data_IF_586385878670
#
_entry.id   IF_586385878670
#
_cell.length_a   1.000
_cell.length_b   1.000
_cell.length_c   1.000
_cell.angle_alpha   90.00
_cell.angle_beta   90.00
_cell.angle_gamma   90.00
#
_symmetry.space_group_name_H-M   'P 1'
#
loop_
_entity.id
_entity.type
_entity.pdbx_description
1 polymer ?
#
# COMPACT_ATOMS: atom_id res chain seq x y z
N UNK A 1 16.19 -4.61 38.09
CA UNK A 1 16.67 -4.33 36.97
C UNK A 1 17.34 -3.05 36.65
N UNK A 2 18.78 -3.69 37.76
CA UNK A 2 20.28 -2.77 37.13
C UNK A 2 21.00 -3.11 36.80
N UNK A 3 21.85 -2.69 35.46
CA UNK A 3 22.61 -3.44 34.97
C UNK A 3 21.89 -4.18 33.69
N UNK A 4 20.79 -4.05 33.10
CA UNK A 4 21.18 -4.18 31.67
C UNK A 4 21.63 -2.90 31.32
N UNK A 5 22.08 -3.25 30.34
CA UNK A 5 23.06 -2.54 28.88
C UNK A 5 22.32 -2.71 27.24
N UNK A 6 21.27 -1.79 27.24
CA UNK A 6 20.22 -1.93 26.42
C UNK A 6 21.85 -1.48 24.97
N UNK A 7 21.96 -1.80 23.66
CA UNK A 7 22.65 -1.83 22.76
C UNK A 7 21.69 -1.39 21.18
N UNK A 8 21.55 0.08 21.31
CA UNK A 8 20.98 0.44 20.11
C UNK A 8 21.71 0.52 18.76
N UNK A 9 21.46 -0.07 17.82
CA UNK A 9 22.01 -0.26 16.72
C UNK A 9 21.22 0.57 15.61
N UNK A 10 22.67 1.26 14.93
CA UNK A 10 21.76 2.12 13.77
C UNK A 10 22.00 1.71 12.39
N UNK A 11 21.66 1.80 11.84
CA UNK A 11 21.99 1.49 10.38
C UNK A 11 23.33 0.84 9.78
N UNK A 12 24.05 0.05 8.94
CA UNK A 12 25.24 0.16 8.83
C UNK A 12 25.52 1.40 8.14
N UNK A 13 27.00 2.18 8.61
CA UNK A 13 27.56 2.78 7.74
C UNK A 13 27.63 2.95 6.02
N UNK A 14 27.04 4.02 5.60
CA UNK A 14 27.44 3.92 3.95
C UNK A 14 25.54 3.71 3.54
N UNK A 15 24.79 2.99 3.26
CA UNK A 15 23.15 2.43 3.69
C UNK A 15 22.48 3.66 4.12
N UNK A 16 22.64 4.34 5.35
CA UNK A 16 21.95 4.77 6.21
C UNK A 16 21.15 6.03 5.12
N UNK A 17 19.82 6.06 5.73
CA UNK A 17 18.86 7.07 5.68
C UNK A 17 19.35 8.57 6.14
N UNK A 18 19.02 9.72 4.84
CA UNK A 18 19.89 10.48 5.74
C UNK A 18 18.23 11.42 6.79
N UNK A 19 18.47 12.13 7.96
CA UNK A 19 17.94 11.96 8.68
C UNK A 19 16.95 12.86 8.64
N UNK A 20 16.19 13.66 7.78
CA UNK A 20 14.95 14.15 7.02
C UNK A 20 14.06 12.66 6.43
N UNK A 21 14.88 11.71 5.71
CA UNK A 21 13.93 10.69 5.62
C UNK A 21 13.87 9.67 6.62
N UNK A 22 14.71 9.33 7.67
CA UNK A 22 14.23 8.78 9.04
C UNK A 22 13.29 9.41 9.72
N UNK A 23 13.17 10.47 9.90
CA UNK A 23 11.90 11.67 10.41
C UNK A 23 10.39 10.80 9.53
N UNK A 24 10.64 11.20 8.35
CA UNK A 24 9.49 10.86 7.25
C UNK A 24 9.06 9.56 7.30
N UNK A 25 10.32 8.90 7.32
CA UNK A 25 10.08 7.22 7.84
C UNK A 25 9.34 6.76 8.98
N UNK A 26 9.48 7.43 9.88
CA UNK A 26 9.23 7.40 11.44
C UNK A 26 7.48 8.04 11.60
N UNK A 27 7.79 8.70 11.00
CA UNK A 27 6.43 9.87 11.10
C UNK A 27 4.91 8.67 10.20
N UNK A 28 5.35 8.03 9.21
CA UNK A 28 4.63 7.31 8.52
C UNK A 28 4.89 6.15 8.81
N UNK A 29 5.26 5.55 9.59
CA UNK A 29 5.27 4.24 10.50
C UNK A 29 4.54 4.38 11.67
N UNK A 30 4.01 5.44 12.23
CA UNK A 30 3.49 5.89 12.95
C UNK A 30 2.03 6.28 13.27
N UNK A 31 1.40 6.08 11.69
CA UNK A 31 0.52 6.60 11.48
C UNK A 31 0.43 8.36 11.07
N UNK A 32 0.91 8.93 11.25
CA UNK A 32 1.20 10.64 11.17
C UNK A 32 1.82 10.99 10.02
N UNK A 33 1.08 12.36 9.50
CA UNK A 33 1.07 13.05 8.68
C UNK A 33 2.15 14.03 9.05
N UNK A 34 2.51 15.42 7.68
CA UNK A 34 3.62 16.70 7.52
C UNK A 34 3.02 17.50 9.00
N UNK A 35 1.85 17.31 9.28
CA UNK A 35 1.33 18.49 10.45
C UNK A 35 1.52 17.80 12.00
N UNK A 36 1.64 16.68 12.11
CA UNK A 36 1.87 15.95 13.01
C UNK A 36 3.53 15.58 13.48
N UNK A 37 4.28 15.67 12.48
CA UNK A 37 5.91 15.66 12.54
C UNK A 37 6.07 17.90 12.84
N UNK A 38 5.38 18.07 12.39
CA UNK A 38 5.71 19.88 12.64
C UNK A 38 5.53 19.97 14.05
N UNK A 39 3.99 19.89 15.06
CA UNK A 39 4.16 19.70 16.19
C UNK A 39 5.20 18.88 17.07
N UNK A 40 5.23 17.79 16.53
CA UNK A 40 6.26 17.23 17.36
C UNK A 40 7.60 17.60 17.57
N UNK A 41 8.15 18.25 16.48
CA UNK A 41 9.35 19.00 16.26
C UNK A 41 9.27 20.24 17.36
N UNK A 42 8.13 21.05 16.90
CA UNK A 42 8.12 22.25 17.88
C UNK A 42 8.32 21.97 19.16
N UNK A 43 7.52 20.94 19.53
CA UNK A 43 7.26 20.56 21.17
C UNK A 43 9.31 20.03 21.74
N UNK A 44 9.55 19.79 20.91
CA UNK A 44 11.34 19.60 20.95
C UNK A 44 11.95 20.81 20.95
N UNK A 45 11.37 22.05 19.97
CA UNK A 45 12.41 23.37 20.12
C UNK A 45 13.29 22.51 18.53
N UNK A 46 13.06 21.65 18.13
CA UNK A 46 13.54 21.36 16.43
C UNK A 46 13.29 21.93 15.42
N UNK A 47 14.14 22.21 14.42
CA UNK A 47 13.82 22.75 12.81
C UNK A 47 12.64 22.21 12.39
N UNK A 48 11.84 22.82 11.97
CA UNK A 48 10.62 22.34 11.50
C UNK A 48 10.61 22.01 9.88
N UNK A 49 10.41 21.05 9.44
CA UNK A 49 10.33 20.31 8.37
C UNK A 49 9.19 20.79 7.43
N UNK A 50 9.30 21.58 5.80
CA UNK A 50 9.01 22.52 4.99
C UNK A 50 7.95 21.20 4.65
N UNK A 51 6.83 21.60 3.97
CA UNK A 51 5.97 20.82 3.22
C UNK A 51 6.48 20.22 2.38
N UNK A 52 7.29 21.21 1.62
CA UNK A 52 7.82 20.76 -0.10
C UNK A 52 8.82 19.76 0.23
N UNK A 53 9.88 19.65 1.42
CA UNK A 53 10.85 19.02 1.91
C UNK A 53 10.28 17.47 2.14
N UNK A 54 9.00 17.23 2.89
CA UNK A 54 8.66 16.15 3.68
C UNK A 54 7.98 15.90 2.51
N UNK A 55 7.50 16.32 1.11
CA UNK A 55 7.19 15.93 0.17
C UNK A 55 7.88 14.67 -0.93
N UNK A 56 9.24 15.72 -0.91
CA UNK A 56 10.21 14.97 -1.56
C UNK A 56 10.93 13.76 -0.76
N UNK A 57 10.74 13.52 0.97
CA UNK A 57 11.50 12.52 0.98
C UNK A 57 10.74 11.54 1.17
N UNK A 58 8.66 11.75 1.08
CA UNK A 58 7.64 10.94 0.77
C UNK A 58 8.00 10.36 -0.24
N UNK A 59 8.26 10.67 -1.00
CA UNK A 59 8.19 10.23 -2.60
C UNK A 59 9.40 9.12 -2.97
N UNK A 60 10.40 9.72 -2.71
CA UNK A 60 11.36 8.72 -2.11
C UNK A 60 11.66 7.28 -1.66
N UNK A 61 10.88 7.59 -0.28
CA UNK A 61 10.87 6.42 0.72
C UNK A 61 9.59 5.61 -0.21
N UNK A 62 8.45 6.08 -0.77
CA UNK A 62 7.25 5.49 -1.35
C UNK A 62 7.81 4.77 -2.21
N UNK A 63 8.82 5.21 -3.18
CA UNK A 63 9.27 4.43 -4.42
C UNK A 63 9.65 3.21 -4.16
N UNK A 64 10.50 3.27 -2.69
CA UNK A 64 11.61 2.15 -2.18
C UNK A 64 10.41 1.05 -1.77
N UNK A 65 9.54 1.48 -1.03
CA UNK A 65 8.31 0.69 -0.22
C UNK A 65 7.87 -0.13 -1.25
N UNK A 66 7.46 0.88 -2.38
CA UNK A 66 6.63 -0.16 -3.33
C UNK A 66 7.06 -1.16 -3.90
N UNK A 67 8.41 -1.07 -4.36
CA UNK A 67 9.72 -2.12 -5.05
C UNK A 67 9.70 -2.95 -3.84
N UNK A 68 9.76 -2.70 -2.71
CA UNK A 68 10.27 -3.86 -1.15
C UNK A 68 9.02 -4.69 -1.20
N UNK A 69 7.67 -4.21 -1.31
CA UNK A 69 6.28 -4.49 -0.91
C UNK A 69 6.06 -5.84 -2.29
N UNK A 70 6.16 -5.52 -3.51
CA UNK A 70 6.22 -5.94 -5.13
C UNK A 70 7.40 -7.58 -4.75
N UNK A 71 8.20 -7.21 -4.35
CA UNK A 71 9.15 -8.35 -4.12
C UNK A 71 8.90 -9.14 -3.37
N UNK A 72 8.81 -8.72 -2.34
CA UNK A 72 7.96 -9.34 -1.05
C UNK A 72 6.46 -10.13 -1.25
N UNK A 73 5.60 -9.86 -2.34
CA UNK A 73 4.54 -10.32 -2.32
C UNK A 73 4.44 -11.29 -3.79
N UNK A 74 5.86 -10.69 -4.67
CA UNK A 74 6.21 -12.38 -5.79
C UNK A 74 6.88 -13.67 -4.73
N UNK A 75 7.50 -13.04 -4.07
CA UNK A 75 8.15 -14.36 -3.18
C UNK A 75 6.97 -15.03 -2.51
N UNK A 76 5.97 -14.23 -1.87
CA UNK A 76 4.84 -15.25 -1.53
C UNK A 76 4.35 -15.90 -2.26
N UNK A 77 3.89 -15.15 -3.21
CA UNK A 77 3.21 -16.29 -4.33
C UNK A 77 4.19 -17.05 -4.90
N UNK A 78 5.43 -17.17 -4.77
CA UNK A 78 6.28 -18.19 -5.45
C UNK A 78 6.18 -19.44 -4.50
N UNK A 79 6.21 -18.76 -2.97
CA UNK A 79 6.08 -20.13 -1.84
C UNK A 79 4.61 -20.85 -2.06
N UNK A 80 3.39 -20.03 -2.31
CA UNK A 80 2.13 -20.84 -2.28
C UNK A 80 2.26 -21.72 -3.76
N UNK A 81 2.50 -21.27 -5.05
CA UNK A 81 2.88 -21.93 -5.76
C UNK A 81 3.86 -23.09 -5.79
N UNK A 82 4.70 -23.24 -5.46
CA UNK A 82 5.61 -24.31 -4.95
C UNK A 82 4.58 -25.42 -4.16
N UNK A 83 3.97 -25.02 -2.82
CA UNK A 83 3.18 -25.63 -2.06
C UNK A 83 2.04 -26.68 -2.87
N UNK A 84 1.52 -25.73 -3.69
CA UNK A 84 0.40 -26.43 -4.48
C UNK A 84 0.95 -27.17 -5.49
N UNK A 85 2.39 -26.88 -6.24
CA UNK A 85 2.83 -28.40 -7.24
C UNK A 85 3.12 -29.87 -6.30
N UNK A 86 3.85 -29.16 -5.10
CA UNK A 86 3.94 -30.38 -4.21
C UNK A 86 3.15 -30.86 -3.92
N UNK A 87 1.94 -30.47 -3.71
CA UNK A 87 0.70 -31.70 -3.36
C UNK A 87 -0.27 -31.72 -4.43
N UNK A 88 0.29 -31.57 -5.83
CA UNK A 88 -0.39 -32.10 -7.07
C UNK A 88 -1.75 -31.19 -7.05
N UNK A 89 -1.70 -30.41 -6.56
CA UNK A 89 -3.11 -29.22 -6.85
C UNK A 89 -2.89 -28.81 -7.67
N UNK A 90 -3.30 -29.12 -8.82
CA UNK A 90 -3.04 -28.24 -10.45
C UNK A 90 -4.60 -28.80 -11.05
N UNK A 91 -4.81 -27.73 -11.79
CA UNK A 91 -6.56 -27.42 -12.91
C UNK A 91 -5.68 -28.54 -14.28
N UNK A 92 -6.66 -28.75 -14.89
CA UNK A 92 -6.58 -29.57 -15.81
C UNK A 92 -5.54 -29.05 -17.40
N UNK A 93 -5.00 -27.86 -16.89
CA UNK A 93 -4.05 -27.76 -18.02
C UNK A 93 -2.36 -27.56 -17.09
N UNK A 94 -2.35 -28.01 -15.57
CA UNK A 94 -0.95 -28.27 -15.02
C UNK A 94 -0.77 -26.80 -14.13
N UNK A 95 -1.85 -25.45 -14.05
CA UNK A 95 -1.75 -24.52 -13.44
C UNK A 95 -1.75 -24.92 -12.07
N UNK A 96 -0.95 -24.10 -11.20
CA UNK A 96 -1.35 -24.50 -9.72
C UNK A 96 -2.34 -23.86 -9.47
N UNK A 97 -3.60 -24.57 -8.27
CA UNK A 97 -5.03 -24.10 -7.64
C UNK A 97 -4.28 -23.62 -6.20
N UNK A 98 -4.25 -22.22 -6.24
CA UNK A 98 -3.93 -21.64 -5.10
C UNK A 98 -5.00 -21.67 -4.08
N UNK A 99 -5.38 -21.68 -2.71
CA UNK A 99 -6.49 -21.17 -1.96
C UNK A 99 -6.12 -19.75 -1.30
N UNK A 100 -6.93 -18.65 -1.60
CA UNK A 100 -6.68 -17.69 -0.89
C UNK A 100 -7.94 -16.92 0.03
N UNK A 101 -7.57 -16.13 0.68
CA UNK A 101 -8.28 -14.77 1.91
C UNK A 101 -8.70 -13.54 1.36
N UNK A 102 -9.43 -12.87 0.60
CA UNK A 102 -9.58 -11.58 0.26
C UNK A 102 -9.89 -10.79 1.04
N UNK A 103 -9.09 -9.67 2.13
CA UNK A 103 -9.89 -8.78 2.75
C UNK A 103 -9.72 -7.99 2.06
N UNK A 104 -10.62 -7.21 2.91
CA UNK A 104 -10.98 -5.69 1.68
C UNK A 104 -11.60 -4.73 2.83
N UNK A 105 -11.06 -2.77 2.68
CA UNK A 105 -11.64 -2.15 3.38
C UNK A 105 -11.85 -0.98 2.40
N UNK A 106 -13.10 -0.18 2.80
CA UNK A 106 -13.21 1.01 2.06
C UNK A 106 -12.86 2.13 3.55
N UNK A 107 -13.09 3.43 2.39
CA UNK A 107 -12.95 4.62 3.06
C UNK A 107 -14.09 5.31 3.47
N UNK A 108 -15.45 4.61 3.34
CA UNK A 108 -16.68 4.76 3.91
C UNK A 108 -17.90 3.22 4.36
N UNK A 109 -17.79 2.98 5.43
CA UNK A 109 -18.12 1.83 5.34
C UNK A 109 -19.49 2.48 5.86
N UNK A 110 -20.32 1.64 4.64
CA UNK A 110 -21.90 2.02 4.24
C UNK A 110 -22.82 0.67 4.51
N UNK A 111 -23.41 0.30 5.54
CA UNK A 111 -24.34 -1.17 5.84
C UNK A 111 -26.11 -0.57 4.77
N UNK A 112 -26.17 -1.67 4.12
CA UNK A 112 -27.29 -1.32 3.29
C UNK A 112 -27.90 -0.26 2.56
N UNK A 113 -27.36 0.94 2.86
CA UNK A 113 -28.30 2.06 2.30
C UNK A 113 -27.59 3.33 1.36
N UNK A 114 -26.31 3.46 1.35
CA UNK A 114 -25.31 4.23 0.36
C UNK A 114 -24.16 3.30 0.13
N UNK A 115 -23.85 3.06 -0.85
CA UNK A 115 -22.46 2.18 -1.21
C UNK A 115 -21.62 3.26 -2.45
N UNK A 116 -21.20 4.35 -1.56
CA UNK A 116 -20.55 5.83 -1.77
C UNK A 116 -19.57 5.93 -1.67
N UNK A 117 -18.61 4.86 -1.18
CA UNK A 117 -16.84 4.59 -1.02
C UNK A 117 -16.14 5.07 -1.88
N UNK A 118 -15.59 6.39 -1.98
CA UNK A 118 -14.50 6.91 -2.68
C UNK A 118 -13.30 6.28 -3.18
N UNK A 119 -12.33 5.53 -1.97
CA UNK A 119 -11.58 4.87 -2.20
C UNK A 119 -11.83 3.22 -1.43
N UNK A 120 -11.14 2.16 -1.74
CA UNK A 120 -11.25 0.52 -1.81
C UNK A 120 -9.40 0.33 -1.43
N UNK A 121 -9.46 -0.67 -0.54
CA UNK A 121 -8.27 -1.22 -0.74
C UNK A 121 -8.39 -2.75 -0.45
N UNK A 122 -8.13 -4.06 -1.16
CA UNK A 122 -7.88 -5.64 -0.92
C UNK A 122 -6.62 -5.71 -1.03
N UNK A 123 -6.30 -6.81 -0.01
CA UNK A 123 -5.33 -7.44 0.11
C UNK A 123 -5.87 -9.29 -0.28
N UNK A 124 -4.95 -9.73 -1.15
CA UNK A 124 -5.12 -11.38 -1.55
C UNK A 124 -3.93 -11.73 -0.28
N UNK A 125 -4.37 -12.85 0.35
CA UNK A 125 -3.25 -13.52 1.12
C UNK A 125 -3.44 -15.04 1.16
N UNK A 126 -2.42 -15.45 0.59
CA UNK A 126 -2.13 -17.04 0.51
C UNK A 126 -2.75 -17.85 2.02
N UNK A 127 -4.25 -18.84 1.63
CA UNK A 127 -4.38 -19.89 2.86
C UNK A 127 -3.24 -20.43 3.86
N UNK A 128 -2.46 -20.88 2.68
CA UNK A 128 -1.25 -21.83 3.63
C UNK A 128 0.05 -20.83 4.23
N UNK A 129 0.17 -19.53 3.42
CA UNK A 129 1.99 -19.13 3.90
C UNK A 129 1.20 -18.11 5.33
N UNK A 130 -0.18 -17.53 5.10
CA UNK A 130 -0.73 -16.52 5.65
C UNK A 130 0.14 -15.02 5.01
N UNK A 131 0.66 -15.25 4.05
CA UNK A 131 1.85 -14.21 3.37
C UNK A 131 0.29 -13.06 2.43
N UNK A 132 0.88 -11.90 2.65
CA UNK A 132 -0.02 -10.96 1.40
C UNK A 132 0.49 -11.61 0.03
N UNK A 133 -0.24 -11.96 -0.91
CA UNK A 133 0.68 -12.29 -2.08
C UNK A 133 0.29 -10.61 -3.39
N UNK A 134 -1.05 -10.24 -2.96
CA UNK A 134 -1.35 -9.01 -3.59
C UNK A 134 -1.54 -8.06 -2.86
N UNK A 135 -1.58 -6.77 -3.01
CA UNK A 135 -2.22 -5.34 -2.34
C UNK A 135 -3.02 -4.66 -3.76
N UNK A 136 -3.63 -4.27 -3.51
CA UNK A 136 -4.60 -3.25 -4.62
C UNK A 136 -5.43 -1.76 -4.03
N UNK A 137 -5.50 -1.21 -5.12
CA UNK A 137 -6.17 -0.08 -4.13
C UNK A 137 -7.02 0.66 -5.02
N UNK A 138 -8.37 1.06 -5.65
CA UNK A 138 -8.80 1.13 -6.53
C UNK A 138 -9.84 2.61 -5.92
N UNK A 139 -9.65 3.60 -6.81
CA UNK A 139 -9.43 5.10 -6.20
C UNK A 139 -10.52 5.89 -7.04
N UNK A 140 -11.98 6.37 -6.52
CA UNK A 140 -12.58 7.43 -7.66
C UNK A 140 -12.17 8.54 -7.68
N UNK A 141 -11.54 9.49 -6.63
CA UNK A 141 -11.57 10.87 -6.33
C UNK A 141 -10.10 11.19 -6.44
N UNK A 142 -10.37 12.07 -7.25
CA UNK A 142 -9.05 13.23 -7.11
C UNK A 142 -9.20 14.22 -6.43
N UNK A 143 -8.62 14.91 -5.74
CA UNK A 143 -9.02 16.40 -5.69
C UNK A 143 -8.64 17.45 -6.57
N UNK A 144 -7.83 17.36 -6.99
CA UNK A 144 -7.34 17.80 -8.00
C UNK A 144 -7.86 17.95 -9.31
N UNK A 145 -8.56 16.52 -9.58
CA UNK A 145 -9.06 16.86 -10.53
C UNK A 145 -10.59 17.40 -10.30
N UNK A 146 -11.24 17.12 -9.56
CA UNK A 146 -12.82 17.54 -8.93
C UNK A 146 -12.76 18.67 -8.61
N UNK A 147 -11.50 19.35 -8.08
CA UNK A 147 -11.65 20.87 -8.10
C UNK A 147 -11.83 21.66 -9.48
N UNK A 148 -10.96 21.20 -10.53
CA UNK A 148 -10.79 21.69 -11.98
C UNK A 148 -12.33 21.43 -12.33
N UNK A 149 -12.58 20.50 -12.16
CA UNK A 149 -14.43 20.06 -12.69
C UNK A 149 -14.79 21.18 -12.10
N UNK A 150 -14.86 20.91 -10.53
CA UNK A 150 -16.10 22.15 -10.68
C UNK A 150 -15.54 23.77 -10.88
N UNK A 151 -14.90 24.20 -11.05
CA UNK A 151 -14.05 25.39 -11.36
C UNK A 151 -14.18 25.24 -13.11
N UNK A 152 -14.88 24.20 -14.15
CA UNK A 152 -15.00 24.20 -15.57
C UNK A 152 -13.48 24.82 -15.94
N UNK A 153 -12.53 24.21 -15.37
CA UNK A 153 -10.85 24.73 -16.12
C UNK A 153 -10.49 23.20 -16.15
N UNK A 154 -9.27 22.72 -16.66
CA UNK A 154 -8.20 21.85 -16.99
C UNK A 154 -7.89 21.65 -15.46
N UNK A 155 -7.77 20.08 -15.21
CA UNK A 155 -6.58 19.59 -14.08
C UNK A 155 -5.63 20.33 -14.29
N UNK A 156 -4.61 20.93 -13.17
CA UNK A 156 -2.98 21.26 -13.20
C UNK A 156 -2.38 19.64 -13.55
N UNK A 157 -1.56 19.83 -14.20
CA UNK A 157 -0.40 18.65 -13.92
C UNK A 157 -0.02 18.04 -12.44
N UNK A 158 -0.36 16.92 -12.80
CA UNK A 158 -0.57 16.01 -11.16
C UNK A 158 -0.27 14.82 -11.42
N UNK A 159 0.20 13.63 -10.50
CA UNK A 159 0.09 11.99 -10.79
C UNK A 159 -1.64 12.20 -10.34
N UNK A 160 -1.98 11.39 -10.72
CA UNK A 160 -3.77 11.17 -10.87
C UNK A 160 -3.67 9.18 -10.44
N UNK A 161 -3.76 9.58 -8.75
CA UNK A 161 -3.84 7.59 -8.28
C UNK A 161 -5.87 7.67 -8.68
N UNK A 162 -6.51 8.48 -9.59
CA UNK A 162 -8.06 7.81 -9.73
C UNK A 162 -8.13 6.90 -11.02
N UNK A 163 -8.14 5.75 -10.34
CA UNK A 163 -8.31 4.70 -11.24
C UNK A 163 -9.50 3.73 -11.36
N UNK A 164 -10.44 4.28 -10.60
CA UNK A 164 -11.62 3.31 -11.05
C UNK A 164 -12.74 3.84 -11.31
N UNK A 165 -13.47 3.95 -12.56
CA UNK A 165 -14.85 4.81 -12.38
C UNK A 165 -16.58 3.79 -12.71
N UNK A 166 -16.17 2.60 -12.02
CA UNK A 166 -17.46 1.70 -11.67
C UNK A 166 -18.33 2.34 -10.02
N UNK A 167 -19.38 1.81 -9.91
CA UNK A 167 -19.96 2.12 -8.69
C UNK A 167 -19.16 1.43 -7.38
N UNK A 168 -19.50 1.72 -6.27
CA UNK A 168 -18.28 1.56 -5.41
C UNK A 168 -18.53 -0.32 -4.92
N UNK A 169 -19.63 -0.77 -5.36
CA UNK A 169 -20.37 -2.14 -5.16
C UNK A 169 -19.47 -3.24 -5.62
N UNK A 170 -18.46 -2.49 -7.09
CA UNK A 170 -18.11 -3.62 -7.81
C UNK A 170 -16.90 -3.55 -7.48
N UNK A 171 -15.98 -2.73 -6.58
CA UNK A 171 -14.67 -2.46 -6.56
C UNK A 171 -14.51 -3.94 -5.90
N UNK A 172 -14.87 -4.38 -4.88
CA UNK A 172 -14.76 -5.86 -4.50
C UNK A 172 -14.39 -7.08 -6.17
N UNK A 173 -15.62 -7.33 -6.94
CA UNK A 173 -15.54 -7.84 -7.78
C UNK A 173 -14.05 -7.67 -9.06
N UNK A 174 -14.01 -6.30 -8.80
CA UNK A 174 -12.62 -6.23 -9.47
C UNK A 174 -11.54 -6.45 -9.29
N UNK A 175 -11.15 -6.35 -7.51
CA UNK A 175 -10.12 -7.30 -7.06
C UNK A 175 -9.73 -8.41 -7.33
N UNK A 176 -11.45 -9.20 -7.25
CA UNK A 176 -11.48 -10.95 -7.25
C UNK A 176 -11.34 -11.23 -8.61
N UNK A 177 -11.59 -10.19 -10.04
CA UNK A 177 -11.17 -10.45 -10.96
C UNK A 177 -9.89 -11.07 -11.31
N UNK A 178 -8.53 -10.30 -10.44
CA UNK A 178 -7.57 -10.46 -10.55
C UNK A 178 -6.98 -12.16 -9.93
N UNK A 179 -7.99 -12.36 -9.31
CA UNK A 179 -7.82 -13.82 -8.68
C UNK A 179 -8.67 -15.32 -9.36
N UNK A 180 -9.60 -14.91 -10.55
CA UNK A 180 -10.34 -15.58 -11.14
C UNK A 180 -10.02 -15.18 -12.47
N UNK A 181 -9.37 -16.33 -13.46
CA UNK A 181 -9.27 -16.41 -15.03
C UNK A 181 -7.59 -15.77 -15.35
N UNK A 182 -6.78 -15.29 -14.54
CA UNK A 182 -5.40 -15.15 -15.17
C UNK A 182 -4.16 -15.90 -14.68
N UNK A 183 -3.63 -16.46 -15.42
CA UNK A 183 -2.16 -17.59 -14.83
C UNK A 183 -1.18 -15.86 -13.52
N UNK A 184 -0.83 -16.55 -12.61
CA UNK A 184 0.09 -15.69 -11.67
C UNK A 184 0.96 -15.05 -12.34
N UNK A 185 1.21 -15.37 -13.37
CA UNK A 185 2.29 -14.56 -14.59
C UNK A 185 2.30 -13.16 -15.08
N UNK A 186 0.55 -12.74 -14.13
CA UNK A 186 -0.11 -11.41 -14.90
C UNK A 186 -0.28 -10.46 -13.56
N UNK A 187 0.65 -11.06 -12.87
CA UNK A 187 -0.02 -10.04 -11.27
C UNK A 187 1.40 -8.55 -11.17
N UNK A 188 2.08 -8.62 -12.06
CA UNK A 188 2.94 -7.78 -11.94
C UNK A 188 2.36 -6.75 -13.19
#
# INVERSE_FOLDING_TARGET
MCNEKFHVENDPPGEQLTVNHCAVAGTIATGNGHSQLQEFSASLNLPIMTTKTYKACHVKLQMHWEKVSVESMNQAAAKERELALSENRVDKNGIPIIDVVVDGCWSKRTYKKNYSALSGAAAIIGRKTGEVLFLGVKNKYCAICAQAENRKQEPKTHECYKNYSGPSTAMDQKFSSKVLGVPLTCIT
#
